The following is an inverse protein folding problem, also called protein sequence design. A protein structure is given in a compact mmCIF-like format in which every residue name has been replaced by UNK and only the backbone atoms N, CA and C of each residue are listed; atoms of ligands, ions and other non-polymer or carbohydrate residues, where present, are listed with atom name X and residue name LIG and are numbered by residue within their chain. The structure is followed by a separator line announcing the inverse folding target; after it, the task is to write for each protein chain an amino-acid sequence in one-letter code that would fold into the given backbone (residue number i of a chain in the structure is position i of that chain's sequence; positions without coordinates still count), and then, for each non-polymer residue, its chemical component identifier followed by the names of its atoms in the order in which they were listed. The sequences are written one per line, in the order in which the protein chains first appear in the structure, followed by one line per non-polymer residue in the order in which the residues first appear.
data_IF_904664382348
#
_entry.id   IF_904664382348
#
_cell.length_a   1.000
_cell.length_b   1.000
_cell.length_c   1.000
_cell.angle_alpha   90.00
_cell.angle_beta   90.00
_cell.angle_gamma   90.00
#
_symmetry.space_group_name_H-M   'P 1'
#
loop_
_entity.id
_entity.type
_entity.pdbx_description
1 polymer ?
#
# COMPACT_ATOMS: atom_id res chain seq x y z
N UNK A 1 1.90 -1.29 2.30
CA UNK A 1 1.11 -0.87 0.98
C UNK A 1 1.21 0.82 0.97
N UNK A 2 1.42 1.65 -0.46
CA UNK A 2 1.54 2.82 -1.02
C UNK A 2 0.16 2.55 -1.86
N UNK A 3 -0.91 3.10 -0.99
CA UNK A 3 -1.99 3.94 -2.03
C UNK A 3 -1.59 4.91 -2.46
N UNK A 4 -1.97 5.39 -4.09
CA UNK A 4 -1.93 6.75 -4.37
C UNK A 4 -3.29 7.22 -4.81
N UNK A 5 -3.65 8.11 -4.44
CA UNK A 5 -5.54 8.18 -4.76
C UNK A 5 -6.16 7.27 -3.80
N UNK A 6 -7.36 7.00 -4.52
CA UNK A 6 -8.70 5.87 -3.64
C UNK A 6 -9.09 5.02 -4.85
N UNK A 7 -10.39 5.32 -4.29
CA UNK A 7 -11.10 3.86 -4.94
C UNK A 7 -11.19 2.74 -5.62
N UNK A 8 -11.31 2.14 -6.06
CA UNK A 8 -11.28 0.82 -6.42
C UNK A 8 -9.61 -0.10 -6.56
N UNK A 9 -8.73 0.61 -7.17
CA UNK A 9 -7.46 -0.07 -6.81
C UNK A 9 -6.89 0.22 -5.17
N UNK A 10 -7.82 1.18 -4.59
CA UNK A 10 -7.29 1.32 -2.59
C UNK A 10 -8.09 0.13 -1.98
N UNK A 11 -8.97 -0.30 -2.85
CA UNK A 11 -9.75 -1.59 -2.21
C UNK A 11 -9.69 -2.74 -2.42
N UNK A 12 -9.24 -2.67 -3.73
CA UNK A 12 -8.43 -3.96 -4.25
C UNK A 12 -7.29 -4.50 -3.53
N UNK A 13 -6.39 -3.80 -3.46
CA UNK A 13 -5.30 -3.76 -2.32
C UNK A 13 -5.45 -4.59 -0.77
N UNK A 14 -6.34 -3.63 0.05
CA UNK A 14 -6.36 -4.20 0.71
C UNK A 14 -7.69 -5.34 0.97
N UNK A 15 -8.32 -6.04 -0.24
CA UNK A 15 -8.85 -7.29 0.08
C UNK A 15 -8.03 -8.09 0.02
N UNK A 16 -6.53 -8.15 -0.64
CA UNK A 16 -5.56 -9.36 0.02
C UNK A 16 -5.49 -9.67 0.83
N UNK A 17 -5.44 -9.08 2.16
CA UNK A 17 -4.92 -9.55 3.25
C UNK A 17 -6.24 -10.62 3.73
N UNK A 18 -7.68 -9.99 3.51
CA UNK A 18 -8.90 -10.66 3.79
C UNK A 18 -9.26 -11.69 3.04
N UNK A 19 -8.62 -12.25 1.54
CA UNK A 19 -8.18 -13.36 0.84
C UNK A 19 -7.55 -14.35 1.74
N UNK A 20 -6.12 -13.55 1.93
CA UNK A 20 -5.10 -14.41 2.55
C UNK A 20 -5.59 -14.71 3.53
N UNK A 21 -6.80 -14.31 4.99
CA UNK A 21 -7.13 -15.35 5.79
C UNK A 21 -8.12 -15.99 5.54
N UNK A 22 -9.19 -15.87 4.44
CA UNK A 22 -9.93 -17.07 3.71
C UNK A 22 -9.26 -17.75 3.99
N UNK A 23 -7.49 -17.67 3.08
CA UNK A 23 -7.21 -18.99 2.05
C UNK A 23 -6.09 -20.10 3.59
N UNK A 24 -6.46 -19.13 4.66
CA UNK A 24 -5.43 -19.80 5.58
C UNK A 24 -3.83 -19.24 5.91
N UNK A 25 -4.24 -17.95 5.36
CA UNK A 25 -2.51 -17.81 4.83
C UNK A 25 -2.44 -16.02 5.37
N UNK A 26 -3.18 -15.78 6.91
CA UNK A 26 -3.23 -14.67 7.84
C UNK A 26 -2.05 -14.43 8.18
N UNK A 27 -1.53 -12.83 7.53
CA UNK A 27 -0.52 -12.78 8.64
C UNK A 27 -0.39 -11.27 9.87
N UNK A 28 -1.74 -11.24 10.08
CA UNK A 28 -2.48 -10.21 10.99
C UNK A 28 -2.64 -8.80 9.79
N UNK A 29 -2.46 -8.93 8.55
CA UNK A 29 -2.69 -7.59 8.09
C UNK A 29 -1.67 -6.84 7.69
N UNK A 30 -1.49 -6.15 6.68
CA UNK A 30 -0.28 -5.13 6.16
C UNK A 30 0.69 -4.72 7.39
N UNK A 31 1.61 -4.57 7.68
CA UNK A 31 2.79 -4.22 8.17
C UNK A 31 3.14 -2.68 7.96
N UNK A 32 2.90 -2.04 6.90
CA UNK A 32 2.91 -0.57 6.66
C UNK A 32 2.03 -0.30 6.01
N UNK A 33 1.46 1.00 5.71
CA UNK A 33 0.74 1.87 4.84
C UNK A 33 0.64 3.69 4.84
N UNK A 34 0.84 3.42 3.41
CA UNK A 34 1.28 5.05 3.28
C UNK A 34 -0.09 5.37 2.22
N UNK A 35 -0.94 6.27 2.23
CA UNK A 35 -2.18 6.55 1.96
C UNK A 35 -1.61 8.17 1.23
N UNK A 36 -1.57 8.20 -0.02
CA UNK A 36 -1.79 9.76 -0.55
C UNK A 36 -3.45 10.25 -1.50
N UNK A 37 -4.16 11.49 -0.35
CA UNK A 37 -5.44 11.04 -1.22
C UNK A 37 -5.65 12.69 -0.91
N UNK A 38 -6.56 13.19 -1.71
CA UNK A 38 -6.96 14.57 -1.49
C UNK A 38 -8.83 14.22 -1.12
N UNK A 39 -9.10 13.21 -0.85
CA UNK A 39 -10.14 12.96 -0.41
C UNK A 39 -10.10 13.11 1.14
N UNK A 40 -11.36 13.40 1.49
CA UNK A 40 -11.66 13.76 2.60
C UNK A 40 -12.41 12.52 3.17
N UNK A 41 -12.07 12.53 4.99
CA UNK A 41 -12.37 11.23 5.95
C UNK A 41 -14.13 11.63 6.14
N UNK A 42 -14.55 12.98 6.04
CA UNK A 42 -15.63 13.34 6.68
C UNK A 42 -16.67 13.04 5.39
N UNK A 43 -16.51 12.37 4.22
CA UNK A 43 -17.63 12.34 3.27
C UNK A 43 -17.84 11.12 3.21
N UNK A 44 -17.31 9.85 4.44
CA UNK A 44 -17.55 9.03 4.51
C UNK A 44 -17.41 7.47 3.26
N UNK A 45 -16.40 8.30 2.05
CA UNK A 45 -15.62 7.66 1.00
C UNK A 45 -14.90 6.33 1.07
N UNK A 46 -14.79 5.46 0.51
CA UNK A 46 -13.42 4.37 0.42
C UNK A 46 -12.24 5.37 0.63
N UNK A 47 -12.07 6.87 -0.55
CA UNK A 47 -10.99 7.00 -0.90
C UNK A 47 -10.38 7.77 0.28
N UNK A 48 -11.58 8.87 1.20
CA UNK A 48 -11.12 9.71 1.99
C UNK A 48 -10.97 8.56 3.54
N UNK A 49 -11.62 6.88 3.49
CA UNK A 49 -11.14 5.99 4.54
C UNK A 49 -10.02 5.95 5.12
N UNK A 50 -9.79 6.12 6.41
CA UNK A 50 -8.68 6.37 7.53
C UNK A 50 -8.10 4.91 7.60
N UNK A 51 -6.97 4.96 7.80
CA UNK A 51 -6.09 3.68 8.68
C UNK A 51 -6.71 3.55 9.84
N UNK A 52 -7.41 3.73 11.10
CA UNK A 52 -7.89 3.59 11.82
C UNK A 52 -8.77 2.44 11.90
N UNK A 53 -10.03 3.16 10.45
CA UNK A 53 -10.73 2.56 9.89
C UNK A 53 -10.48 1.06 8.96
N UNK A 54 -9.31 0.48 8.45
CA UNK A 54 -8.68 0.14 8.03
C UNK A 54 -8.06 -1.10 8.89
N UNK A 55 -8.14 -0.76 9.77
CA UNK A 55 -7.31 -1.90 11.03
C UNK A 55 -8.65 -2.30 11.96
N UNK A 56 -9.59 -1.92 11.57
CA UNK A 56 -10.89 -2.41 11.94
C UNK A 56 -11.85 -3.58 11.24
N UNK A 57 -11.16 -3.62 10.01
CA UNK A 57 -11.33 -4.30 9.47
C UNK A 57 -10.32 -5.34 9.60
N UNK A 58 -9.23 -5.47 9.61
CA UNK A 58 -7.83 -6.49 9.58
C UNK A 58 -7.16 -6.35 8.44
N UNK A 59 -7.80 -5.35 7.65
CA UNK A 59 -6.81 -4.85 6.61
C UNK A 59 -5.06 -4.10 7.12
N UNK A 60 -5.06 -3.88 8.13
CA UNK A 60 -4.40 -3.22 8.38
C UNK A 60 -3.69 -3.51 9.79
N UNK A 61 -2.06 -3.88 9.99
CA UNK A 61 -2.05 -4.41 11.58
C UNK A 61 -1.94 -3.11 12.61
N UNK A 62 -2.73 -3.49 13.86
CA UNK A 62 -2.57 -2.44 14.98
C UNK A 62 -1.11 -1.75 14.73
N UNK A 63 -0.32 -2.24 14.92
CA UNK A 63 0.81 -1.94 15.17
C UNK A 63 1.66 -1.66 13.77
N UNK A 64 1.33 -2.07 13.06
CA UNK A 64 1.56 -1.03 11.32
C UNK A 64 1.84 0.82 11.86
N UNK A 65 3.10 0.59 10.78
CA UNK A 65 3.67 1.98 10.85
C UNK A 65 2.95 2.48 9.34
N UNK A 66 1.94 3.36 10.04
CA UNK A 66 0.97 4.14 8.63
C UNK A 66 1.06 5.56 8.84
N UNK A 67 0.81 5.98 7.62
CA UNK A 67 0.26 7.70 7.23
C UNK A 67 -0.32 8.14 6.07
N UNK A 68 -1.47 9.10 6.67
CA UNK A 68 -2.16 9.56 5.50
C UNK A 68 -1.19 11.01 5.16
N UNK A 69 -1.39 10.98 4.23
CA UNK A 69 -0.80 12.13 3.33
C UNK A 69 -2.07 13.11 3.20
N UNK A 70 -2.86 14.03 3.47
CA UNK A 70 -4.03 14.71 2.36
C UNK A 70 -3.43 15.94 1.78
N UNK A 71 -3.34 15.43 0.54
CA UNK A 71 -2.90 16.13 -0.79
C UNK A 71 -2.98 15.39 -2.22
N UNK A 72 -2.38 16.21 -3.47
CA UNK A 72 -2.27 15.99 -4.56
C UNK A 72 -1.23 14.87 -4.33
N UNK A 73 -1.26 13.88 -5.45
CA UNK A 73 -0.33 12.89 -5.30
C UNK A 73 1.15 13.37 -6.55
N UNK A 74 0.28 14.43 -7.74
CA UNK A 74 1.53 15.21 -8.13
C UNK A 74 2.39 16.09 -7.59
N UNK A 75 1.87 16.53 -6.46
CA UNK A 75 3.09 17.05 -5.68
C UNK A 75 3.64 16.26 -4.41
N UNK A 76 3.11 15.35 -3.76
CA UNK A 76 3.48 14.71 -2.81
C UNK A 76 4.71 13.45 -3.24
N UNK A 77 3.84 12.76 -4.28
CA UNK A 77 5.22 11.67 -4.68
C UNK A 77 6.54 12.09 -4.81
N UNK A 78 6.45 13.08 -5.85
CA UNK A 78 8.02 13.37 -6.36
C UNK A 78 8.84 13.87 -5.40
N UNK A 79 7.88 14.38 -4.27
CA UNK A 79 9.18 14.98 -3.16
C UNK A 79 9.42 13.55 -2.50
N UNK A 80 8.53 12.47 -2.30
CA UNK A 80 8.76 11.20 -1.26
C UNK A 80 10.19 11.09 -2.16
N UNK A 81 9.69 10.45 -3.37
CA UNK A 81 10.89 9.82 -4.26
C UNK A 81 12.35 10.63 -4.21
N UNK A 82 12.10 11.88 -4.65
CA UNK A 82 13.26 12.69 -4.66
C UNK A 82 14.34 12.32 -3.40
N UNK A 83 13.34 12.35 -2.04
CA UNK A 83 13.98 12.52 -0.59
C UNK A 83 14.49 11.19 -0.46
N UNK A 84 13.72 10.39 -1.30
CA UNK A 84 14.08 8.71 -1.01
C UNK A 84 15.40 8.36 -1.73
N UNK A 85 15.86 9.24 -2.90
CA UNK A 85 17.09 8.67 -3.73
C UNK A 85 18.08 9.80 -3.52
N UNK A 86 17.77 10.49 -2.99
CA UNK A 86 18.86 12.15 -2.04
C UNK A 86 19.32 10.93 -0.47
N UNK A 87 18.67 10.05 0.10
CA UNK A 87 18.94 9.71 1.37
C UNK A 87 20.39 8.52 0.82
N UNK A 88 20.35 8.10 -0.65
CA UNK A 88 21.31 7.29 -0.34
C UNK A 88 20.95 5.34 0.34
N UNK A 89 19.41 5.54 0.14
CA UNK A 89 19.31 4.29 0.61
C UNK A 89 19.04 2.79 -0.75
N UNK A 90 20.05 1.84 -0.27
CA UNK A 90 19.91 1.05 -1.25
C UNK A 90 18.57 -0.26 -0.85
N UNK A 91 17.50 -0.12 -1.58
CA UNK A 91 17.05 -1.41 -1.58
C UNK A 91 17.79 -2.96 -1.70
N UNK A 92 17.67 -3.57 -0.51
CA UNK A 92 18.66 -4.81 0.13
C UNK A 92 18.18 -6.18 -0.87
N UNK A 93 16.81 -5.93 -1.25
CA UNK A 93 16.22 -7.28 -2.36
C UNK A 93 15.35 -6.80 -2.87
N UNK A 94 15.12 -6.81 -4.23
CA UNK A 94 13.62 -6.54 -5.08
C UNK A 94 13.26 -7.67 -5.64
N UNK A 95 12.03 -8.00 -6.50
CA UNK A 95 11.50 -8.97 -6.97
C UNK A 95 11.77 -8.41 -8.66
N UNK A 96 11.92 -9.09 -9.05
CA UNK A 96 12.52 -8.92 -10.74
C UNK A 96 11.38 -10.17 -11.50
N UNK A 97 10.49 -9.80 -12.42
CA UNK A 97 9.95 -10.60 -12.90
C UNK A 97 10.50 -10.94 -14.13
N UNK A 98 10.55 -12.41 -14.66
CA UNK A 98 10.90 -12.70 -15.93
C UNK A 98 9.88 -13.33 -16.54
N UNK A 99 9.32 -13.06 -17.85
CA UNK A 99 8.02 -13.63 -18.85
C UNK A 99 9.04 -14.21 -19.86
N UNK A 100 8.67 -15.53 -19.79
CA UNK A 100 9.62 -16.24 -20.71
C UNK A 100 8.44 -17.39 -21.13
N UNK A 101 7.98 -17.47 -22.86
CA UNK A 101 7.27 -18.56 -23.31
C UNK A 101 6.04 -18.83 -22.38
N UNK A 102 5.22 -17.82 -21.85
CA UNK A 102 3.84 -18.41 -20.97
C UNK A 102 4.45 -18.22 -19.38
N UNK A 103 5.30 -18.44 -19.26
CA UNK A 103 5.71 -18.88 -17.47
C UNK A 103 5.97 -17.28 -16.79
N UNK A 104 5.87 -17.62 -15.81
CA UNK A 104 6.69 -15.79 -15.07
C UNK A 104 7.27 -16.95 -14.09
N UNK A 105 8.86 -16.14 -14.15
CA UNK A 105 9.75 -16.63 -13.10
C UNK A 105 9.86 -15.14 -12.30
N UNK A 106 9.45 -15.48 -10.73
CA UNK A 106 9.99 -14.80 -10.17
C UNK A 106 12.07 -14.49 -9.72
N UNK A 107 12.67 -13.96 -9.71
CA UNK A 107 13.85 -14.00 -9.02
C UNK A 107 14.11 -12.77 -8.55
N UNK A 108 14.92 -12.92 -7.22
CA UNK A 108 14.99 -11.73 -5.77
C UNK A 108 16.36 -11.28 -6.32
N UNK A 109 16.55 -10.05 -6.62
CA UNK A 109 18.24 -9.09 -6.99
C UNK A 109 18.68 -8.07 -5.62
#
# INVERSE_FOLDING_TARGET
MIYIGGGVPKNFIQQTEVIAELIGNYSGGHSYAIQYTADSPHWGGLSGCTFEEAVSWGKVKKEASKVQVFSDATITVPLVVQALQASGHRRKSYPVYNWREGDLELNYR
#
